data_IF_317711764779
#
_entry.id   IF_317711764779
#
_cell.length_a   1.000
_cell.length_b   1.000
_cell.length_c   1.000
_cell.angle_alpha   90.00
_cell.angle_beta   90.00
_cell.angle_gamma   90.00
#
_symmetry.space_group_name_H-M   'P 1'
#
loop_
_entity.id
_entity.type
_entity.pdbx_description
1 polymer ?
#
# COMPACT_ATOMS: atom_id res chain seq x y z
N UNK A 1 28.67 -41.43 13.01
CA UNK A 1 27.68 -40.55 14.02
C UNK A 1 26.56 -39.66 13.78
N UNK A 2 25.50 -40.04 13.99
CA UNK A 2 24.53 -39.52 13.54
C UNK A 2 24.09 -38.44 14.48
N UNK A 3 24.36 -37.19 14.71
CA UNK A 3 23.98 -36.03 15.41
C UNK A 3 22.45 -35.93 15.48
N UNK A 4 22.01 -36.74 16.25
CA UNK A 4 20.47 -36.64 16.40
C UNK A 4 20.45 -34.78 16.64
N UNK A 5 19.77 -33.40 16.46
CA UNK A 5 19.46 -32.82 16.97
C UNK A 5 18.41 -32.96 17.59
N UNK A 6 18.54 -32.40 19.28
CA UNK A 6 17.20 -33.17 20.00
C UNK A 6 16.06 -31.97 19.60
N UNK A 7 14.67 -32.44 19.53
CA UNK A 7 13.77 -32.07 19.10
C UNK A 7 13.35 -30.86 19.52
N UNK A 8 14.04 -30.59 21.14
CA UNK A 8 14.19 -29.46 21.88
C UNK A 8 14.58 -28.17 21.46
N UNK A 9 15.95 -28.64 21.02
CA UNK A 9 16.75 -27.53 20.28
C UNK A 9 16.21 -27.07 19.05
N UNK A 10 15.46 -27.44 18.02
CA UNK A 10 13.91 -27.83 17.59
C UNK A 10 12.73 -26.44 17.89
N UNK A 11 12.44 -26.64 19.11
CA UNK A 11 11.48 -25.92 19.26
C UNK A 11 11.91 -24.34 20.03
N UNK A 12 12.90 -24.18 20.74
CA UNK A 12 13.85 -23.09 21.05
C UNK A 12 14.39 -22.16 20.23
N UNK A 13 14.98 -22.57 19.00
CA UNK A 13 15.08 -21.68 18.29
C UNK A 13 13.70 -20.89 17.04
N UNK A 14 12.87 -21.46 17.42
CA UNK A 14 11.49 -21.69 16.90
C UNK A 14 10.17 -20.34 17.46
N UNK A 15 10.78 -20.59 18.94
CA UNK A 15 10.17 -19.82 19.64
C UNK A 15 10.69 -18.61 19.77
N UNK A 16 11.92 -18.29 19.63
CA UNK A 16 13.08 -17.15 19.74
C UNK A 16 12.66 -15.94 18.19
N UNK A 17 12.62 -17.47 17.16
CA UNK A 17 12.00 -16.68 15.76
C UNK A 17 10.66 -16.04 15.85
N UNK A 18 9.57 -16.87 16.73
CA UNK A 18 8.44 -16.25 16.72
C UNK A 18 8.47 -15.07 17.42
N UNK A 19 8.66 -14.86 18.98
CA UNK A 19 8.89 -13.42 19.73
C UNK A 19 9.46 -12.69 18.86
N UNK A 20 10.83 -12.79 18.01
CA UNK A 20 11.33 -11.39 16.94
C UNK A 20 10.27 -11.49 16.02
N UNK A 21 9.57 -12.33 15.65
CA UNK A 21 8.01 -11.88 14.49
C UNK A 21 6.73 -11.10 14.97
N UNK A 22 6.57 -11.18 15.92
CA UNK A 22 5.76 -10.32 16.80
C UNK A 22 6.06 -9.13 17.76
N UNK A 23 7.72 -9.22 17.93
CA UNK A 23 8.13 -8.25 18.27
C UNK A 23 7.76 -7.00 17.79
N UNK A 24 7.30 -5.85 18.27
CA UNK A 24 7.36 -4.40 17.53
C UNK A 24 8.47 -3.44 17.74
N UNK A 25 8.58 -3.30 17.03
CA UNK A 25 9.82 -2.21 16.92
C UNK A 25 9.53 -0.74 18.03
N UNK A 26 10.64 -0.99 19.53
CA UNK A 26 10.48 -0.03 20.13
C UNK A 26 10.03 1.31 20.35
N UNK A 27 10.48 1.85 19.10
CA UNK A 27 10.03 3.09 18.65
C UNK A 27 8.61 3.35 18.45
N UNK A 28 8.59 2.20 17.61
CA UNK A 28 6.64 2.66 17.23
C UNK A 28 6.23 2.50 18.55
N UNK A 29 6.38 1.17 19.35
CA UNK A 29 5.73 1.16 20.71
C UNK A 29 5.75 2.80 21.70
N UNK A 30 6.92 3.11 21.81
CA UNK A 30 7.32 4.25 22.35
C UNK A 30 6.09 5.60 22.11
N UNK A 31 6.48 5.83 20.23
CA UNK A 31 5.05 6.56 19.71
C UNK A 31 3.58 6.19 20.39
N UNK A 32 3.21 5.30 20.35
CA UNK A 32 1.78 4.88 20.80
C UNK A 32 1.60 5.13 22.34
N UNK A 33 2.65 5.31 23.08
CA UNK A 33 2.82 5.37 24.84
C UNK A 33 2.18 6.98 24.72
N UNK A 34 1.99 7.87 23.64
CA UNK A 34 1.72 9.33 23.51
C UNK A 34 0.37 8.99 22.47
N UNK A 35 -0.94 9.22 23.40
CA UNK A 35 -2.52 8.55 22.08
C UNK A 35 -2.83 9.94 21.52
N UNK A 36 -1.77 11.43 22.30
CA UNK A 36 -2.28 12.59 20.78
C UNK A 36 -1.48 11.86 19.63
N UNK A 37 0.25 11.99 19.98
CA UNK A 37 0.86 11.49 18.92
C UNK A 37 0.40 10.71 18.10
N UNK A 38 0.06 9.45 18.26
CA UNK A 38 -0.44 7.91 17.39
C UNK A 38 -1.73 8.37 16.90
N UNK A 39 -2.91 9.01 17.32
CA UNK A 39 -3.86 10.26 17.01
C UNK A 39 -3.18 10.36 15.66
N UNK A 40 -2.59 11.80 15.77
CA UNK A 40 -2.11 12.71 14.97
C UNK A 40 -1.25 11.63 13.54
N UNK A 41 -0.45 10.74 14.07
CA UNK A 41 0.14 10.07 12.65
C UNK A 41 -1.00 8.95 11.72
N UNK A 42 -2.19 8.70 12.37
CA UNK A 42 -3.13 7.75 12.13
C UNK A 42 -4.28 9.26 10.99
N UNK A 43 -4.18 10.01 11.43
CA UNK A 43 -5.03 11.27 10.78
C UNK A 43 -4.40 11.69 9.58
N UNK A 44 -2.97 11.96 9.81
CA UNK A 44 -1.72 12.12 8.76
C UNK A 44 -1.93 10.72 7.48
N UNK A 45 -2.27 10.17 7.95
CA UNK A 45 -2.15 8.80 7.01
C UNK A 45 -3.88 8.47 6.94
N UNK A 46 -4.46 10.00 6.30
CA UNK A 46 -5.84 9.47 5.79
C UNK A 46 -6.94 8.52 6.92
N UNK A 47 -6.10 8.07 7.87
CA UNK A 47 -7.14 7.33 8.73
C UNK A 47 -8.17 8.20 9.86
N UNK A 48 -9.78 7.72 9.68
CA UNK A 48 -10.60 8.53 10.27
C UNK A 48 -10.48 8.33 12.03
N UNK A 49 -10.10 9.28 12.73
CA UNK A 49 -9.78 8.71 14.39
C UNK A 49 -10.78 9.47 15.19
N UNK A 50 -10.74 9.01 16.14
CA UNK A 50 -11.64 9.29 17.61
C UNK A 50 -10.64 10.19 19.19
N UNK A 51 -10.85 10.91 19.59
CA UNK A 51 -10.27 11.32 20.67
C UNK A 51 -11.90 10.29 21.64
N UNK A 52 -12.74 10.31 21.37
CA UNK A 52 -13.99 9.91 22.61
C UNK A 52 -13.63 8.01 23.16
N UNK A 53 -13.95 8.28 24.82
CA UNK A 53 -13.23 7.09 25.03
C UNK A 53 -14.79 6.30 25.05
N UNK A 54 -15.59 6.70 24.52
CA UNK A 54 -17.23 5.65 24.27
C UNK A 54 -17.28 6.21 23.36
N UNK A 55 -18.28 5.41 22.69
CA UNK A 55 -18.94 5.33 21.23
C UNK A 55 -19.98 6.40 21.21
N UNK A 56 -20.51 6.66 20.16
CA UNK A 56 -21.47 7.57 19.95
C UNK A 56 -22.60 6.81 20.54
N UNK A 57 -24.15 7.22 20.65
CA UNK A 57 -25.23 6.44 20.21
C UNK A 57 -25.24 6.03 18.75
N UNK A 58 -25.64 4.90 18.90
CA UNK A 58 -25.92 3.83 17.93
C UNK A 58 -24.43 3.79 17.18
N UNK A 59 -23.62 3.74 17.63
CA UNK A 59 -22.60 3.51 17.35
C UNK A 59 -21.86 2.08 17.95
N UNK A 60 -21.48 1.09 17.57
CA UNK A 60 -20.78 -0.14 17.66
C UNK A 60 -19.19 -0.47 18.20
N UNK A 61 -18.74 -0.55 19.51
CA UNK A 61 -17.61 -1.10 19.56
C UNK A 61 -16.97 -2.14 19.18
N UNK A 62 -15.91 -2.34 18.08
CA UNK A 62 -15.03 -3.32 17.77
C UNK A 62 -13.88 -3.47 18.51
N UNK A 63 -13.06 -4.31 19.22
CA UNK A 63 -12.04 -4.80 19.07
C UNK A 63 -10.99 -5.87 18.48
N UNK A 64 -10.56 -5.46 17.68
CA UNK A 64 -9.44 -6.42 16.22
C UNK A 64 -8.73 -6.94 16.97
N UNK A 65 -8.13 -7.84 17.37
CA UNK A 65 -6.80 -8.27 17.76
C UNK A 65 -6.18 -8.88 16.55
N UNK A 66 -5.29 -8.78 15.88
CA UNK A 66 -4.49 -8.94 14.72
C UNK A 66 -3.16 -8.79 14.88
N UNK A 67 -2.47 -9.38 14.10
CA UNK A 67 -0.72 -10.03 13.19
C UNK A 67 -0.82 -9.92 11.90
N UNK A 68 0.06 -8.41 11.36
CA UNK A 68 -0.02 -7.64 10.12
C UNK A 68 -1.59 -8.20 9.55
N UNK A 69 -1.83 -8.18 8.11
CA UNK A 69 -3.03 -8.54 8.01
C UNK A 69 -4.00 -9.51 8.03
N UNK A 70 -3.73 -10.47 9.40
CA UNK A 70 -4.23 -11.61 9.82
C UNK A 70 -5.09 -11.33 10.90
N UNK A 71 -6.19 -11.29 10.59
CA UNK A 71 -7.24 -11.41 12.00
C UNK A 71 -7.35 -12.61 12.79
N UNK A 72 -7.15 -12.33 14.59
CA UNK A 72 -6.93 -13.42 15.34
C UNK A 72 -7.98 -13.56 15.77
N UNK A 73 -8.97 -12.46 16.08
CA UNK A 73 -9.99 -12.46 17.08
C UNK A 73 -10.50 -10.63 16.68
N UNK A 74 -11.89 -11.18 16.22
CA UNK A 74 -12.70 -9.86 16.62
C UNK A 74 -14.09 -9.80 17.42
N UNK A 75 -14.22 -8.87 18.69
CA UNK A 75 -15.60 -8.71 19.27
C UNK A 75 -16.02 -7.55 19.68
N UNK A 76 -17.13 -7.50 19.84
CA UNK A 76 -17.91 -6.43 19.44
C UNK A 76 -18.87 -6.39 21.19
N UNK A 77 -18.77 -5.03 21.43
CA UNK A 77 -19.20 -4.89 22.75
C UNK A 77 -20.30 -4.61 22.28
N UNK A 78 -21.51 -5.17 22.67
CA UNK A 78 -23.07 -4.53 22.95
C UNK A 78 -23.33 -3.25 23.07
N UNK A 79 -24.62 -3.04 22.82
CA UNK A 79 -24.55 -0.92 22.46
C UNK A 79 -25.50 -0.97 24.14
N UNK A 80 -24.66 -0.43 24.97
CA UNK A 80 -25.46 -0.09 26.82
C UNK A 80 -26.66 0.87 26.14
N UNK A 81 -28.14 -0.29 26.57
CA UNK A 81 -29.25 0.04 26.06
C UNK A 81 -29.47 1.76 26.85
N UNK A 82 -30.17 2.65 26.06
CA UNK A 82 -30.09 4.18 26.63
C UNK A 82 -31.29 4.43 27.13
N UNK A 83 -32.19 3.44 27.77
CA UNK A 83 -33.73 3.20 28.55
C UNK A 83 -33.38 2.25 29.48
N UNK A 84 -33.78 3.44 31.10
CA UNK A 84 -34.09 2.96 32.18
C UNK A 84 -33.55 1.83 33.05
N UNK A 85 -32.66 2.53 33.87
CA UNK A 85 -32.42 2.07 35.10
C UNK A 85 -31.62 0.34 35.32
N UNK A 86 -30.28 0.29 34.44
CA UNK A 86 -29.40 -0.84 34.76
C UNK A 86 -28.38 -0.89 34.63
N UNK A 87 -27.58 -0.49 35.91
CA UNK A 87 -25.98 -0.37 36.24
C UNK A 87 -25.61 -1.69 36.08
N UNK A 88 -25.39 -2.78 35.24
CA UNK A 88 -24.61 -3.94 34.71
C UNK A 88 -23.26 -3.82 34.21
N UNK A 89 -22.50 -4.21 35.32
CA UNK A 89 -20.99 -3.85 35.12
C UNK A 89 -20.54 -5.37 34.08
N UNK A 90 -21.26 -5.68 33.66
CA UNK A 90 -20.49 -6.90 32.49
C UNK A 90 -21.20 -6.32 31.13
N UNK A 91 -20.03 -5.82 30.55
CA UNK A 91 -20.09 -5.32 29.09
C UNK A 91 -19.93 -6.49 28.38
N UNK A 92 -21.33 -7.26 28.12
CA UNK A 92 -21.29 -8.63 27.14
C UNK A 92 -20.40 -8.70 25.72
N UNK A 93 -19.32 -8.97 25.59
CA UNK A 93 -18.13 -8.70 24.04
C UNK A 93 -18.86 -10.26 23.35
N UNK A 94 -19.68 -9.86 22.05
CA UNK A 94 -20.00 -10.97 21.57
C UNK A 94 -18.55 -11.63 20.47
N UNK A 95 -17.63 -12.46 20.42
CA UNK A 95 -17.14 -13.12 19.29
C UNK A 95 -17.97 -13.19 18.23
N UNK A 96 -17.07 -11.97 16.88
CA UNK A 96 -17.89 -12.24 15.38
C UNK A 96 -16.41 -13.37 14.94
N UNK A 97 -17.41 -14.45 14.35
CA UNK A 97 -17.14 -15.49 13.78
C UNK A 97 -16.67 -14.80 12.50
N UNK A 98 -15.42 -15.34 11.55
CA UNK A 98 -14.59 -14.68 10.71
C UNK A 98 -14.32 -16.27 9.71
N UNK A 99 -14.48 -15.82 8.38
CA UNK A 99 -14.57 -15.45 7.33
C UNK A 99 -16.51 -14.55 7.56
N UNK A 100 -16.53 -13.08 7.45
CA UNK A 100 -18.07 -12.79 7.45
C UNK A 100 -18.93 -11.85 6.14
N UNK A 101 -19.92 -11.88 5.73
CA UNK A 101 -20.20 -11.44 4.60
C UNK A 101 -20.98 -10.09 5.04
N UNK A 102 -20.89 -9.16 6.29
CA UNK A 102 -20.85 -8.54 6.79
C UNK A 102 -20.11 -7.18 6.59
N UNK A 103 -20.83 -6.05 5.51
CA UNK A 103 -19.96 -4.68 5.06
C UNK A 103 -19.70 -3.83 6.49
N UNK A 104 -20.01 -4.31 7.36
CA UNK A 104 -19.26 -2.97 8.06
C UNK A 104 -18.22 -3.43 9.42
N UNK A 105 -18.34 -5.00 9.02
CA UNK A 105 -17.14 -5.90 9.76
C UNK A 105 -16.19 -5.98 9.30
N UNK A 106 -16.45 -5.72 7.69
CA UNK A 106 -15.44 -5.70 6.50
C UNK A 106 -14.86 -4.47 6.39
N UNK A 107 -15.44 -3.20 6.97
CA UNK A 107 -14.81 -2.35 6.83
C UNK A 107 -13.98 -2.06 8.19
N UNK A 108 -14.64 -2.46 9.21
CA UNK A 108 -13.67 -2.48 10.95
C UNK A 108 -12.18 -2.98 10.46
N UNK A 109 -12.31 -4.21 10.00
CA UNK A 109 -10.98 -5.02 9.70
C UNK A 109 -10.10 -4.45 8.45
N UNK A 110 -10.72 -3.71 7.83
CA UNK A 110 -9.71 -3.37 6.61
C UNK A 110 -9.55 -2.08 7.39
N UNK A 111 -9.81 -1.19 8.06
CA UNK A 111 -9.49 0.14 9.07
C UNK A 111 -8.50 0.06 10.10
N UNK A 112 -8.59 -1.17 10.95
CA UNK A 112 -8.28 -1.84 11.67
C UNK A 112 -6.49 -2.69 11.19
N UNK A 113 -6.20 -3.18 10.07
CA UNK A 113 -4.98 -3.54 9.39
C UNK A 113 -4.27 -2.28 9.28
N UNK A 114 -4.86 -1.23 8.15
CA UNK A 114 -4.42 0.12 7.77
C UNK A 114 -3.70 1.16 8.76
N UNK A 115 -4.59 0.49 10.11
CA UNK A 115 -4.70 1.59 11.23
C UNK A 115 -3.09 0.84 12.32
N UNK A 116 -2.72 -0.25 11.83
CA UNK A 116 -1.67 -1.12 12.53
C UNK A 116 -0.50 -0.53 11.94
N UNK A 117 -0.55 -1.23 10.34
CA UNK A 117 0.61 -0.83 9.53
C UNK A 117 0.97 1.00 9.58
N UNK A 118 -0.19 2.02 9.36
CA UNK A 118 0.89 3.38 9.43
C UNK A 118 1.12 3.58 10.98
N UNK A 119 0.99 2.91 12.39
CA UNK A 119 1.53 2.69 13.61
C UNK A 119 2.70 2.15 13.33
N UNK A 120 3.36 1.34 12.31
CA UNK A 120 4.69 1.06 12.77
C UNK A 120 4.27 -0.72 13.54
N UNK A 121 3.41 -0.86 13.83
CA UNK A 121 3.15 -1.89 14.82
C UNK A 121 3.15 -3.50 13.97
N UNK A 122 3.13 -4.21 14.04
CA UNK A 122 2.75 -5.60 13.50
C UNK A 122 1.74 -6.76 14.29
N UNK A 123 1.71 -6.22 15.70
CA UNK A 123 1.11 -7.45 16.39
C UNK A 123 0.83 -6.69 17.41
N UNK A 124 -0.82 -6.95 17.48
CA UNK A 124 -1.60 -5.80 18.41
C UNK A 124 -3.13 -6.10 18.40
N UNK A 125 -3.41 -4.81 19.08
CA UNK A 125 -5.13 -4.16 19.02
C UNK A 125 -5.04 -3.14 18.64
N UNK A 126 -6.70 -3.01 17.90
CA UNK A 126 -7.49 -1.44 17.42
C UNK A 126 -8.41 -1.89 18.01
N UNK A 127 -8.73 -0.33 18.48
CA UNK A 127 -10.34 -0.66 18.97
C UNK A 127 -11.14 0.95 17.75
N UNK A 128 -12.27 0.05 17.06
CA UNK A 128 -12.80 0.66 16.41
C UNK A 128 -14.08 1.34 16.56
N UNK A 129 -14.63 2.22 16.64
CA UNK A 129 -16.09 2.40 16.51
C UNK A 129 -16.79 2.56 15.23
N UNK A 130 -17.94 1.65 14.61
CA UNK A 130 -18.95 1.89 13.55
C UNK A 130 -19.93 2.20 13.58
N UNK A 131 -20.69 2.57 12.49
CA UNK A 131 -22.25 3.05 12.75
C UNK A 131 -22.70 2.38 11.30
N UNK A 132 -21.73 2.41 10.16
CA UNK A 132 -22.29 1.42 9.56
C UNK A 132 -21.10 0.89 8.12
N UNK A 133 -21.76 0.35 7.48
CA UNK A 133 -20.75 -0.35 6.31
C UNK A 133 -19.52 1.05 5.74
N UNK A 134 -19.89 2.21 5.50
CA UNK A 134 -19.05 3.21 5.26
C UNK A 134 -18.24 4.42 6.48
N UNK A 135 -19.24 3.99 7.64
CA UNK A 135 -18.83 4.86 8.87
C UNK A 135 -17.96 4.37 9.97
N UNK A 136 -16.95 4.39 10.14
CA UNK A 136 -15.94 4.40 11.19
C UNK A 136 -14.79 4.38 11.55
N UNK A 137 -14.37 4.77 12.78
CA UNK A 137 -13.15 5.67 13.51
C UNK A 137 -12.95 4.85 14.59
N UNK A 138 -11.31 4.92 14.71
CA UNK A 138 -10.65 4.32 15.19
C UNK A 138 -10.45 5.50 16.18
N UNK A 139 -10.05 4.54 17.82
CA UNK A 139 -10.05 5.40 18.57
C UNK A 139 -8.92 5.30 19.43
N UNK A 140 -8.38 3.97 19.61
CA UNK A 140 -6.80 3.63 20.08
C UNK A 140 -6.72 2.67 19.33
N UNK A 141 -5.40 2.31 19.41
CA UNK A 141 -4.30 1.00 19.15
C UNK A 141 -3.44 0.95 20.26
N UNK A 142 -3.25 -0.62 20.34
CA UNK A 142 -2.47 -1.53 21.53
C UNK A 142 -1.62 -2.04 20.98
N UNK A 143 -0.22 -1.85 21.19
CA UNK A 143 0.53 -2.57 20.72
C UNK A 143 1.17 -4.00 21.18
N UNK A 144 0.33 -4.90 21.82
CA UNK A 144 0.27 -5.58 22.54
C UNK A 144 -0.52 -6.40 22.66
N UNK A 145 -0.98 -7.99 22.83
CA UNK A 145 -2.04 -8.46 22.99
C UNK A 145 -2.92 -8.59 24.31
N UNK A 146 -3.60 -9.17 24.54
CA UNK A 146 -4.21 -9.49 26.12
C UNK A 146 -3.24 -10.36 26.83
N UNK A 147 -2.57 -9.99 27.83
CA UNK A 147 -1.87 -11.29 28.76
C UNK A 147 -2.49 -12.51 28.43
N UNK A 148 -3.82 -13.12 29.09
CA UNK A 148 -4.36 -13.92 28.87
C UNK A 148 -4.43 -14.35 27.77
N UNK A 149 -4.84 -14.07 26.41
CA UNK A 149 -4.74 -14.97 25.42
C UNK A 149 -3.26 -14.58 24.23
N UNK A 150 -2.65 -14.37 25.21
CA UNK A 150 -1.23 -13.46 23.95
C UNK A 150 -0.58 -14.88 23.66
N UNK A 151 -0.51 -16.24 24.35
CA UNK A 151 0.28 -17.30 23.98
C UNK A 151 -0.76 -18.01 22.91
N UNK A 152 -1.57 -17.76 22.94
CA UNK A 152 -2.96 -18.50 21.87
C UNK A 152 -2.74 -17.43 20.82
N UNK A 153 -2.74 -16.65 20.51
CA UNK A 153 -2.34 -15.22 19.75
C UNK A 153 -1.31 -15.75 18.98
N UNK A 154 -0.20 -16.08 19.95
CA UNK A 154 1.03 -16.12 19.05
C UNK A 154 1.12 -17.36 18.35
N UNK A 155 0.50 -18.35 19.17
CA UNK A 155 0.40 -19.49 17.95
C UNK A 155 -0.56 -19.27 16.80
N UNK A 156 -1.83 -18.99 16.63
CA UNK A 156 -2.37 -18.92 15.67
C UNK A 156 -1.75 -17.95 14.48
N UNK A 157 -0.90 -16.83 15.05
CA UNK A 157 -0.09 -15.96 14.24
C UNK A 157 0.82 -16.18 13.74
N UNK A 158 1.57 -17.49 14.57
CA UNK A 158 2.55 -18.46 13.48
C UNK A 158 2.13 -19.10 12.53
N UNK A 159 1.14 -20.13 12.85
CA UNK A 159 0.88 -20.83 11.99
C UNK A 159 0.10 -20.33 10.65
N UNK A 160 -0.60 -19.10 10.91
CA UNK A 160 -1.07 -18.22 9.86
C UNK A 160 0.00 -18.15 8.98
N UNK A 161 0.66 -17.39 9.06
CA UNK A 161 2.13 -17.22 8.50
C UNK A 161 3.01 -18.02 8.03
N UNK A 162 3.02 -18.85 8.63
CA UNK A 162 3.79 -20.43 7.97
C UNK A 162 2.52 -20.52 7.20
N UNK A 163 1.52 -20.58 7.08
CA UNK A 163 0.56 -21.04 6.07
C UNK A 163 0.66 -20.12 4.25
N UNK A 164 0.93 -18.85 5.11
CA UNK A 164 0.95 -17.76 4.12
C UNK A 164 2.46 -17.71 3.28
N UNK A 165 3.34 -17.98 4.09
CA UNK A 165 4.66 -17.81 3.72
C UNK A 165 4.75 -19.20 2.93
N UNK A 166 4.27 -20.72 2.85
CA UNK A 166 4.14 -21.69 2.14
C UNK A 166 3.29 -21.60 0.98
N UNK A 167 2.49 -20.58 0.78
CA UNK A 167 1.78 -20.31 -0.24
C UNK A 167 2.28 -19.94 -1.89
N UNK A 168 3.66 -18.90 -1.27
CA UNK A 168 4.46 -18.96 -2.75
C UNK A 168 5.86 -19.18 -2.68
N UNK A 169 6.85 -18.96 -3.32
CA UNK A 169 8.22 -19.49 -2.87
C UNK A 169 9.34 -18.80 -2.19
N UNK A 170 9.12 -17.25 -1.92
CA UNK A 170 9.32 -16.25 -1.25
C UNK A 170 10.71 -15.88 -1.92
N UNK A 171 10.43 -15.95 -3.56
CA UNK A 171 11.24 -15.47 -4.75
C UNK A 171 10.45 -14.85 -5.56
N UNK A 172 11.04 -13.72 -5.90
CA UNK A 172 10.43 -13.07 -7.40
C UNK A 172 10.98 -13.74 -8.07
N UNK A 173 9.60 -14.12 -9.35
CA UNK A 173 9.53 -15.01 -10.27
C UNK A 173 8.78 -13.83 -11.71
N UNK A 174 8.34 -13.14 -11.20
CA UNK A 174 7.98 -12.19 -12.29
C UNK A 174 7.53 -10.62 -12.11
N UNK A 175 8.21 -9.82 -12.39
CA UNK A 175 7.48 -8.31 -12.28
C UNK A 175 6.24 -8.21 -14.06
N UNK A 176 4.78 -7.89 -12.87
CA UNK A 176 3.70 -7.03 -13.88
C UNK A 176 3.66 -5.67 -13.42
N UNK A 177 2.86 -5.12 -14.61
CA UNK A 177 2.53 -3.74 -13.96
C UNK A 177 1.47 -3.53 -14.90
N UNK A 178 0.29 -2.52 -14.05
CA UNK A 178 -0.88 -2.07 -14.45
C UNK A 178 -0.84 -0.39 -14.30
N UNK A 179 -0.35 -0.01 -15.35
CA UNK A 179 -0.22 1.43 -14.66
C UNK A 179 -1.51 1.97 -15.27
N UNK A 180 -2.01 3.30 -15.35
CA UNK A 180 -3.05 3.91 -15.61
C UNK A 180 -2.35 5.23 -16.16
N UNK A 181 -3.48 5.94 -17.21
CA UNK A 181 -3.73 7.34 -17.54
C UNK A 181 -4.51 7.56 -17.89
N UNK A 182 -5.08 9.17 -18.00
CA UNK A 182 -6.62 9.79 -18.44
C UNK A 182 -6.33 10.42 -19.54
N UNK A 183 -7.31 10.97 -20.00
CA UNK A 183 -7.80 11.22 -21.74
C UNK A 183 -7.91 12.92 -21.17
N UNK A 184 -7.72 13.85 -22.27
CA UNK A 184 -7.90 15.15 -21.96
C UNK A 184 -7.90 15.41 -23.52
N UNK A 185 -9.54 16.05 -23.43
CA UNK A 185 -9.99 16.48 -25.14
C UNK A 185 -9.43 17.89 -25.23
N UNK A 186 -9.53 18.99 -26.09
CA UNK A 186 -9.39 19.95 -26.17
C UNK A 186 -9.99 21.22 -25.46
N UNK A 187 -11.04 20.86 -25.39
CA UNK A 187 -11.37 22.09 -24.65
C UNK A 187 -11.37 21.87 -23.25
N UNK A 188 -9.59 21.20 -22.43
CA UNK A 188 -9.38 20.74 -21.10
C UNK A 188 -10.19 19.80 -20.65
N UNK A 189 -11.45 19.19 -20.47
CA UNK A 189 -12.29 18.21 -20.26
C UNK A 189 -11.67 16.86 -20.20
N UNK A 190 -12.43 16.07 -19.03
CA UNK A 190 -11.65 14.95 -19.40
C UNK A 190 -12.54 13.48 -20.14
N UNK A 191 -12.03 12.90 -21.27
CA UNK A 191 -12.36 12.31 -22.00
C UNK A 191 -12.49 11.17 -21.48
N UNK A 192 -13.73 9.79 -21.66
CA UNK A 192 -13.62 8.80 -20.77
C UNK A 192 -12.97 7.16 -21.71
N UNK A 193 -12.01 6.39 -21.01
CA UNK A 193 -11.11 5.43 -21.59
C UNK A 193 -12.41 4.59 -22.05
N UNK A 194 -13.44 4.60 -22.09
CA UNK A 194 -14.54 3.26 -22.48
C UNK A 194 -14.67 4.08 -23.52
N UNK A 195 -15.15 5.65 -24.01
CA UNK A 195 -14.77 6.21 -25.04
C UNK A 195 -13.93 5.54 -26.43
N UNK A 196 -12.94 4.77 -26.23
CA UNK A 196 -12.04 4.47 -27.31
C UNK A 196 -11.92 3.29 -26.87
N UNK A 197 -11.44 2.80 -25.82
CA UNK A 197 -11.44 1.55 -25.19
C UNK A 197 -12.51 0.62 -25.03
N UNK A 198 -11.73 -0.73 -25.43
CA UNK A 198 -12.80 -2.12 -24.52
C UNK A 198 -11.96 -2.35 -22.86
N UNK A 199 -12.95 -2.60 -21.84
CA UNK A 199 -12.55 -2.79 -20.56
C UNK A 199 -11.24 -3.61 -20.46
N UNK A 200 -11.43 -4.49 -21.36
CA UNK A 200 -10.41 -5.96 -20.95
C UNK A 200 -9.51 -5.88 -22.15
N UNK A 201 -7.88 -6.18 -21.94
CA UNK A 201 -7.21 -6.72 -22.92
C UNK A 201 -5.57 -5.80 -22.23
N UNK A 202 -4.81 -5.97 -23.30
CA UNK A 202 -3.25 -5.42 -22.87
C UNK A 202 -3.83 -3.71 -22.72
N UNK A 203 -4.33 -3.12 -23.68
CA UNK A 203 -4.83 -1.60 -23.56
C UNK A 203 -6.17 -1.67 -23.17
N UNK A 204 -7.15 -1.31 -22.03
CA UNK A 204 -8.21 -1.33 -21.85
C UNK A 204 -8.46 0.30 -21.19
N UNK A 205 -9.43 -0.72 -19.43
CA UNK A 205 -9.84 0.85 -18.86
C UNK A 205 -10.00 0.06 -17.37
N UNK A 206 -9.48 0.73 -16.32
CA UNK A 206 -9.39 0.23 -15.26
C UNK A 206 -11.30 0.39 -14.37
N UNK A 207 -11.62 -0.60 -14.08
CA UNK A 207 -12.40 -0.81 -13.47
C UNK A 207 -13.08 -0.31 -12.37
N UNK A 208 -11.93 -0.08 -11.27
CA UNK A 208 -12.86 0.80 -10.53
C UNK A 208 -13.05 2.22 -10.73
N UNK A 209 -14.48 2.33 -9.70
CA UNK A 209 -15.01 3.91 -10.09
C UNK A 209 -15.01 5.08 -8.90
N UNK A 210 -14.58 5.95 -8.85
CA UNK A 210 -14.75 6.86 -8.14
C UNK A 210 -15.50 7.68 -7.62
N UNK A 211 -16.62 7.84 -8.48
CA UNK A 211 -17.76 8.35 -8.24
C UNK A 211 -19.21 7.91 -8.66
N UNK A 212 -20.06 7.77 -7.91
CA UNK A 212 -21.35 7.21 -8.50
C UNK A 212 -22.23 7.51 -9.65
N UNK A 213 -21.84 8.94 -10.25
CA UNK A 213 -22.47 9.26 -11.28
C UNK A 213 -22.31 8.85 -11.97
N UNK A 214 -20.91 7.98 -12.13
CA UNK A 214 -21.00 7.17 -13.76
C UNK A 214 -21.58 6.10 -13.83
N UNK A 215 -22.25 6.05 -15.08
CA UNK A 215 -23.14 4.52 -15.65
C UNK A 215 -22.11 3.47 -15.80
N UNK A 216 -22.83 2.15 -15.30
CA UNK A 216 -22.60 1.55 -15.49
C UNK A 216 -21.37 0.77 -16.28
N UNK A 217 -21.43 1.29 -17.75
CA UNK A 217 -20.87 1.04 -18.49
C UNK A 217 -19.49 2.05 -18.93
N UNK A 218 -19.81 3.44 -17.91
CA UNK A 218 -18.41 4.31 -18.58
C UNK A 218 -17.27 3.76 -17.06
N UNK A 219 -15.78 4.25 -17.90
CA UNK A 219 -15.11 4.17 -17.37
C UNK A 219 -13.84 4.86 -17.49
N UNK A 220 -13.51 6.18 -16.84
CA UNK A 220 -12.65 7.25 -16.86
C UNK A 220 -11.23 7.29 -17.45
N UNK A 221 -10.61 5.92 -16.65
CA UNK A 221 -9.09 5.78 -16.50
C UNK A 221 -8.59 4.35 -17.68
N UNK A 222 -7.86 5.10 -18.26
CA UNK A 222 -7.02 3.90 -19.56
C UNK A 222 -5.93 3.25 -18.35
N UNK A 223 -6.15 1.72 -18.97
CA UNK A 223 -5.22 0.98 -17.94
C UNK A 223 -4.29 -0.45 -19.14
N UNK A 224 -3.08 0.18 -18.64
CA UNK A 224 -2.15 -0.58 -19.62
C UNK A 224 -1.99 -1.96 -18.90
N UNK A 225 -1.83 -3.08 -19.20
CA UNK A 225 -1.71 -4.81 -19.04
C UNK A 225 -0.58 -5.60 -19.62
N UNK A 226 0.31 -5.02 -20.13
CA UNK A 226 1.53 -5.63 -20.06
C UNK A 226 1.79 -7.36 -19.77
N UNK A 227 2.37 -8.25 -20.60
CA UNK A 227 2.52 -9.33 -20.39
C UNK A 227 3.88 -9.32 -18.67
N UNK A 228 3.63 -10.04 -18.24
CA UNK A 228 4.46 -10.05 -16.94
C UNK A 228 6.14 -10.81 -17.41
N UNK A 229 6.93 -10.41 -17.23
CA UNK A 229 8.37 -10.58 -17.34
C UNK A 229 9.15 -10.77 -15.99
N UNK A 230 10.45 -11.97 -16.36
CA UNK A 230 11.20 -11.83 -15.37
C UNK A 230 12.31 -10.64 -15.44
N UNK A 231 12.78 -10.27 -16.43
CA UNK A 231 13.34 -8.94 -16.36
C UNK A 231 12.87 -7.79 -16.61
N UNK A 232 13.51 -6.44 -16.01
CA UNK A 232 12.81 -5.12 -15.85
C UNK A 232 12.71 -4.61 -17.06
N UNK A 233 13.61 -5.06 -17.89
CA UNK A 233 13.80 -4.35 -19.62
C UNK A 233 12.85 -4.63 -20.30
N UNK A 234 12.59 -5.79 -20.33
CA UNK A 234 11.57 -7.16 -21.05
C UNK A 234 10.38 -6.54 -20.57
N UNK A 235 9.79 -6.00 -19.48
CA UNK A 235 8.48 -5.45 -19.05
C UNK A 235 8.63 -4.02 -19.73
N UNK A 236 9.54 -3.41 -19.46
CA UNK A 236 9.60 -1.64 -19.94
C UNK A 236 9.20 -1.62 -21.54
N UNK A 237 9.90 -2.76 -22.39
CA UNK A 237 9.80 -3.08 -23.69
C UNK A 237 8.04 -3.47 -24.18
N UNK A 238 7.85 -4.18 -23.31
CA UNK A 238 6.01 -4.74 -23.16
C UNK A 238 5.37 -3.37 -23.10
N UNK A 239 5.58 -2.46 -21.95
CA UNK A 239 4.91 -1.08 -21.81
C UNK A 239 5.13 -0.07 -22.83
N UNK A 240 6.38 -0.21 -23.52
CA UNK A 240 5.94 0.26 -24.56
C UNK A 240 5.43 -0.05 -25.98
N UNK A 241 5.34 -1.32 -25.92
CA UNK A 241 4.26 -1.91 -27.04
C UNK A 241 2.86 -1.66 -26.91
N UNK A 242 2.53 -1.71 -25.48
CA UNK A 242 0.98 -1.67 -24.68
C UNK A 242 1.28 -0.17 -25.55
N UNK A 243 1.85 0.77 -25.07
CA UNK A 243 1.63 2.51 -25.50
C UNK A 243 1.90 2.61 -26.74
N UNK A 244 2.10 1.77 -28.03
CA UNK A 244 1.69 2.10 -29.60
C UNK A 244 0.34 1.29 -29.65
N UNK A 245 0.54 0.44 -28.92
CA UNK A 245 -1.37 -0.17 -29.41
C UNK A 245 -2.45 0.81 -29.08
N UNK A 246 -2.12 1.31 -27.71
CA UNK A 246 -3.16 2.32 -27.12
C UNK A 246 -3.16 3.11 -28.15
N UNK A 247 -2.12 3.69 -29.25
CA UNK A 247 -1.83 4.72 -30.02
C UNK A 247 -2.84 4.30 -31.21
N UNK A 248 -2.42 3.31 -31.69
CA UNK A 248 -3.41 2.94 -32.83
C UNK A 248 -4.74 2.35 -32.22
N UNK A 249 -5.08 2.12 -31.05
CA UNK A 249 -6.40 2.07 -30.90
C UNK A 249 -7.07 3.42 -30.37
N UNK A 250 -6.65 4.84 -29.87
CA UNK A 250 -7.24 6.06 -29.56
C UNK A 250 -6.47 6.75 -30.94
N UNK A 251 -7.56 6.82 -32.13
CA UNK A 251 -7.30 7.46 -33.21
C UNK A 251 -7.52 8.52 -33.14
N UNK A 252 -7.92 9.37 -32.42
CA UNK A 252 -8.57 10.86 -31.97
C UNK A 252 -7.19 11.97 -31.68
N UNK A 253 -6.78 12.18 -32.32
CA UNK A 253 -5.30 13.21 -32.15
C UNK A 253 -4.94 14.12 -31.11
N UNK A 254 -6.46 14.84 -31.36
CA UNK A 254 -6.87 15.85 -30.23
C UNK A 254 -6.46 15.46 -28.31
N UNK A 255 -7.12 14.25 -28.69
CA UNK A 255 -7.17 13.60 -27.69
C UNK A 255 -5.80 13.46 -26.65
N UNK A 256 -5.20 14.27 -25.68
CA UNK A 256 -3.99 14.09 -24.85
C UNK A 256 -3.91 12.92 -24.05
N UNK A 257 -2.92 12.33 -23.47
CA UNK A 257 -2.75 11.37 -22.70
C UNK A 257 -1.94 11.84 -21.24
N UNK A 258 -2.64 11.83 -20.54
CA UNK A 258 -2.49 12.63 -19.06
C UNK A 258 -1.71 11.37 -18.07
N UNK A 259 -0.68 11.29 -17.34
CA UNK A 259 -0.08 10.41 -16.34
C UNK A 259 0.32 11.37 -15.15
N UNK A 260 0.79 10.64 -14.10
CA UNK A 260 0.91 11.19 -13.05
C UNK A 260 0.17 10.45 -11.65
N UNK A 261 -0.59 12.10 -10.93
CA UNK A 261 -1.23 11.26 -9.94
C UNK A 261 -2.81 11.77 -9.81
N UNK A 262 -3.16 12.75 -10.59
CA UNK A 262 -5.16 13.00 -10.16
C UNK A 262 -4.65 14.43 -10.92
N UNK A 263 -4.99 13.78 -12.70
CA UNK A 263 -5.14 14.52 -13.58
C UNK A 263 -6.39 15.52 -13.37
N UNK A 264 -7.73 14.53 -13.16
CA UNK A 264 -8.80 15.11 -13.67
C UNK A 264 -9.41 14.78 -11.60
N UNK A 265 -10.17 15.85 -10.84
CA UNK A 265 -10.44 15.70 -9.93
C UNK A 265 -11.50 14.79 -8.91
N UNK A 266 -10.78 14.03 -8.66
CA UNK A 266 -11.72 13.13 -8.20
C UNK A 266 -11.87 11.40 -8.80
N UNK A 267 -10.70 11.78 -9.56
CA UNK A 267 -10.46 10.78 -10.53
C UNK A 267 -8.50 10.52 -10.64
N UNK A 268 -8.11 9.59 -9.19
CA UNK A 268 -6.62 9.22 -8.98
C UNK A 268 -6.40 7.97 -10.16
N UNK A 269 -4.88 8.01 -10.46
CA UNK A 269 -4.63 6.82 -11.29
C UNK A 269 -3.35 6.48 -10.67
N UNK A 270 -2.93 5.05 -10.93
CA UNK A 270 -2.17 4.47 -10.30
C UNK A 270 -1.12 3.73 -11.17
N UNK A 271 0.19 3.64 -10.89
CA UNK A 271 1.34 3.11 -11.80
C UNK A 271 1.89 1.64 -10.63
N UNK A 272 1.02 1.06 -11.25
CA UNK A 272 0.70 -0.64 -10.34
C UNK A 272 1.49 -1.60 -10.34
N UNK A 273 2.28 -1.99 -9.40
CA UNK A 273 3.44 -2.66 -9.60
C UNK A 273 3.07 -4.40 -9.26
N UNK A 274 3.49 -5.43 -9.66
CA UNK A 274 3.05 -6.99 -9.43
C UNK A 274 3.56 -7.59 -9.33
N UNK A 275 4.45 -7.98 -8.18
CA UNK A 275 5.56 -9.23 -7.00
C UNK A 275 5.06 -10.53 -7.55
N UNK A 276 5.15 -11.21 -8.42
CA UNK A 276 4.74 -12.82 -8.67
C UNK A 276 5.70 -13.52 -7.72
N UNK A 277 5.02 -14.62 -6.88
CA UNK A 277 5.61 -15.55 -5.81
C UNK A 277 6.34 -15.07 -4.81
N UNK A 278 6.05 -13.55 -4.20
CA UNK A 278 6.29 -13.09 -2.80
C UNK A 278 4.58 -13.05 -1.97
N UNK A 279 4.93 -13.44 -0.94
CA UNK A 279 3.86 -13.19 0.13
C UNK A 279 4.19 -11.38 0.47
N UNK A 280 2.94 -10.41 0.57
CA UNK A 280 2.97 -9.41 0.59
C UNK A 280 3.25 -8.63 2.28
N UNK A 281 4.10 -9.08 2.99
CA UNK A 281 4.29 -8.89 4.41
C UNK A 281 4.25 -7.16 4.41
N UNK A 282 4.16 -6.71 5.95
CA UNK A 282 4.45 -5.60 5.89
C UNK A 282 5.79 -5.22 6.16
N UNK A 283 6.59 -6.18 6.33
CA UNK A 283 8.38 -6.06 5.95
C UNK A 283 8.69 -5.13 5.21
N UNK A 284 8.24 -6.09 4.09
CA UNK A 284 8.33 -5.70 2.36
C UNK A 284 7.80 -4.64 1.82
N UNK A 285 6.58 -4.43 2.35
CA UNK A 285 5.69 -3.45 1.93
C UNK A 285 6.64 -2.08 2.76
N UNK A 286 6.51 -2.13 4.28
CA UNK A 286 7.77 -1.09 4.34
C UNK A 286 8.91 -0.67 3.67
N UNK A 287 9.73 -1.61 3.13
CA UNK A 287 10.10 -1.27 1.96
C UNK A 287 10.13 -0.84 0.67
N UNK A 288 8.88 -1.32 -0.02
CA UNK A 288 8.45 -0.43 -1.05
C UNK A 288 8.07 0.64 -0.54
N UNK A 289 7.39 0.89 0.14
CA UNK A 289 7.33 2.44 0.76
C UNK A 289 8.68 3.08 0.60
N UNK A 290 9.62 2.77 1.83
CA UNK A 290 10.81 2.99 1.78
C UNK A 290 11.27 3.71 0.85
N UNK A 291 11.44 2.59 -0.28
CA UNK A 291 12.63 3.10 -1.57
C UNK A 291 11.72 3.54 -2.78
N UNK A 292 10.69 3.22 -3.34
CA UNK A 292 9.45 3.79 -4.19
C UNK A 292 9.01 4.87 -3.39
N UNK A 293 8.03 4.75 -2.68
CA UNK A 293 7.00 5.63 -2.52
C UNK A 293 7.31 6.81 -1.97
N UNK A 294 8.48 7.11 -1.47
CA UNK A 294 8.94 7.87 -0.42
C UNK A 294 9.88 8.89 -1.77
N UNK A 295 10.69 8.04 -2.14
CA UNK A 295 11.78 8.92 -3.13
C UNK A 295 10.78 9.83 -4.38
N UNK A 296 10.00 8.84 -4.83
CA UNK A 296 8.83 9.41 -5.65
C UNK A 296 8.25 11.12 -5.64
N UNK A 297 8.00 11.18 -4.52
CA UNK A 297 7.49 12.65 -4.10
C UNK A 297 8.79 13.41 -4.08
N UNK A 298 10.02 13.84 -4.22
CA UNK A 298 10.76 14.92 -4.77
C UNK A 298 10.42 15.23 -6.25
N UNK A 299 9.41 14.48 -7.18
CA UNK A 299 9.77 14.90 -8.33
C UNK A 299 8.43 15.13 -8.56
N UNK A 300 7.26 14.93 -7.85
CA UNK A 300 5.58 14.50 -8.01
C UNK A 300 4.73 16.08 -8.16
N UNK A 301 4.22 16.41 -8.77
CA UNK A 301 3.25 17.02 -9.02
C UNK A 301 2.21 17.71 -7.65
N UNK A 302 1.30 18.58 -8.20
CA UNK A 302 0.21 18.92 -6.56
C UNK A 302 -0.86 17.88 -7.44
N UNK A 303 -0.97 16.97 -8.75
CA UNK A 303 -2.17 15.80 -8.53
C UNK A 303 -1.79 14.85 -7.82
N UNK A 304 -0.47 14.83 -7.35
CA UNK A 304 -0.29 13.26 -6.30
C UNK A 304 -0.06 13.61 -5.02
N UNK A 305 -0.24 14.79 -4.62
CA UNK A 305 -0.56 15.37 -3.24
C UNK A 305 -2.08 14.96 -3.41
N UNK A 306 -2.92 15.81 -3.77
CA UNK A 306 -4.10 15.83 -3.67
C UNK A 306 -4.79 13.90 -4.10
N UNK A 307 -4.40 13.10 -4.55
CA UNK A 307 -4.52 11.76 -4.95
C UNK A 307 -4.41 10.79 -3.59
N UNK A 308 -3.46 11.49 -2.90
CA UNK A 308 -3.13 11.00 -1.39
C UNK A 308 -4.47 11.09 -0.27
N UNK A 309 -5.32 12.04 -0.67
CA UNK A 309 -6.22 12.10 0.25
C UNK A 309 -7.44 11.47 -0.12
N UNK A 310 -7.62 10.11 -0.90
CA UNK A 310 -8.26 9.21 -1.52
C UNK A 310 -7.52 7.99 -2.08
N UNK A 311 -6.65 8.09 -2.67
CA UNK A 311 -5.48 6.80 -2.92
C UNK A 311 -3.96 6.50 -2.60
N UNK A 312 -3.59 5.87 -2.96
CA UNK A 312 -2.12 5.56 -2.77
C UNK A 312 -1.54 5.84 -1.33
N UNK A 313 -2.36 5.59 -0.62
CA UNK A 313 -1.39 5.27 0.86
C UNK A 313 -0.43 4.16 1.21
N UNK A 314 0.45 4.64 2.62
CA UNK A 314 1.54 3.73 2.54
C UNK A 314 0.81 2.33 2.81
N UNK A 315 1.66 1.54 1.86
CA UNK A 315 1.74 -0.41 2.10
C UNK A 315 -0.20 -0.13 1.89
N UNK A 316 -0.43 0.26 1.14
CA UNK A 316 -1.40 -0.42 -0.37
C UNK A 316 -0.91 -1.24 -1.20
N UNK A 317 -1.83 -2.16 -0.71
CA UNK A 317 -1.45 -3.43 -1.47
C UNK A 317 -2.63 -4.36 -1.50
N UNK A 318 -2.94 -5.02 -2.77
CA UNK A 318 -4.11 -6.16 -3.08
C UNK A 318 -3.00 -7.85 -3.84
N UNK A 319 -3.31 -8.82 -2.42
CA UNK A 319 -3.19 -9.83 -2.66
C UNK A 319 -3.36 -10.63 -3.64
N UNK A 320 -3.09 -11.74 -4.50
CA UNK A 320 -3.25 -12.53 -5.54
C UNK A 320 -3.01 -13.48 -5.67
N UNK A 321 -3.83 -14.41 -6.44
CA UNK A 321 -3.00 -16.31 -6.84
C UNK A 321 -1.40 -16.31 -6.98
N UNK A 322 -0.86 -15.72 -7.75
CA UNK A 322 0.53 -15.35 -7.75
C UNK A 322 1.48 -14.53 -7.02
N UNK A 323 0.77 -13.60 -6.13
CA UNK A 323 1.62 -12.80 -5.10
C UNK A 323 0.78 -12.01 -4.56
N UNK A 324 1.36 -10.65 -5.27
CA UNK A 324 0.83 -9.39 -4.58
C UNK A 324 0.82 -8.10 -6.00
N UNK A 325 0.23 -7.19 -6.11
CA UNK A 325 -0.31 -6.26 -6.41
C UNK A 325 0.26 -4.80 -5.24
N UNK A 326 1.27 -3.57 -5.70
CA UNK A 326 1.67 -2.71 -4.95
C UNK A 326 0.97 -1.69 -5.22
N UNK A 327 0.24 -0.85 -4.74
CA UNK A 327 -1.03 0.30 -5.30
C UNK A 327 -0.23 1.76 -5.30
N UNK A 328 0.74 1.70 -3.80
CA UNK A 328 0.82 3.07 -3.67
C UNK A 328 1.24 4.32 -4.49
N UNK A 329 1.52 3.66 -5.48
CA UNK A 329 2.42 5.13 -6.47
C UNK A 329 1.85 5.68 -7.54
N UNK A 330 2.13 6.90 -8.04
CA UNK A 330 1.38 7.18 -8.97
C UNK A 330 1.34 6.72 -10.20
N UNK A 331 0.70 7.21 -11.59
CA UNK A 331 0.74 6.76 -12.47
C UNK A 331 2.23 7.11 -13.20
N UNK A 332 3.40 6.57 -12.81
CA UNK A 332 4.83 6.64 -13.54
C UNK A 332 5.09 6.99 -14.90
N UNK A 333 3.89 6.46 -15.58
CA UNK A 333 4.23 7.05 -17.51
C UNK A 333 4.07 8.20 -17.72
N UNK A 334 4.66 8.60 -17.03
CA UNK A 334 5.11 10.20 -17.25
C UNK A 334 6.06 10.44 -17.90
N UNK A 335 7.09 10.02 -18.06
CA UNK A 335 8.41 9.41 -18.35
C UNK A 335 9.10 8.07 -18.24
N UNK A 336 10.01 7.88 -19.75
CA UNK A 336 10.36 6.47 -19.96
C UNK A 336 11.45 6.43 -18.67
N UNK A 337 12.12 7.03 -18.51
CA UNK A 337 12.85 7.29 -17.64
C UNK A 337 12.89 6.76 -16.28
N UNK A 338 11.99 7.30 -15.81
CA UNK A 338 11.05 6.94 -14.24
C UNK A 338 10.64 5.45 -14.70
N UNK A 339 9.77 5.12 -15.71
CA UNK A 339 9.55 4.03 -15.82
C UNK A 339 10.56 3.01 -15.83
N UNK A 340 11.12 2.89 -16.33
CA UNK A 340 12.39 1.79 -16.43
C UNK A 340 13.33 1.89 -15.00
N UNK A 341 13.56 3.05 -14.64
CA UNK A 341 13.68 3.03 -13.25
C UNK A 341 12.93 2.35 -12.20
N UNK A 342 11.68 2.97 -12.14
CA UNK A 342 10.63 2.29 -11.00
C UNK A 342 10.80 0.84 -11.19
N UNK A 343 10.95 0.26 -12.30
CA UNK A 343 10.45 -1.42 -13.05
C UNK A 343 12.06 -1.96 -12.27
N UNK A 344 13.42 -1.60 -12.25
CA UNK A 344 14.60 -2.12 -11.70
C UNK A 344 14.56 -1.76 -10.61
N UNK A 345 14.10 -0.89 -10.00
CA UNK A 345 14.52 -0.60 -8.58
C UNK A 345 13.19 -1.39 -7.88
N UNK A 346 12.33 -1.45 -8.04
CA UNK A 346 11.27 -2.67 -7.84
C UNK A 346 11.46 -4.31 -7.92
N UNK A 347 12.94 -4.50 -8.47
CA UNK A 347 13.25 -5.47 -8.80
C UNK A 347 14.17 -5.90 -7.50
N UNK A 348 14.81 -4.68 -7.44
CA UNK A 348 15.95 -4.85 -6.82
C UNK A 348 15.73 -4.67 -4.90
N UNK A 349 14.49 -4.19 -4.96
CA UNK A 349 13.86 -4.26 -3.47
C UNK A 349 13.28 -5.49 -3.05
N UNK A 350 12.72 -5.86 -4.05
CA UNK A 350 11.82 -6.94 -3.99
C UNK A 350 12.57 -8.33 -3.60
N UNK A 351 13.86 -8.56 -4.72
CA UNK A 351 15.23 -9.72 -4.45
C UNK A 351 15.94 -9.25 -3.09
N UNK A 352 15.95 -7.98 -2.57
CA UNK A 352 16.97 -7.70 -1.75
C UNK A 352 16.53 -7.29 -0.35
N UNK A 353 15.54 -7.65 -0.29
CA UNK A 353 14.62 -6.58 0.73
C UNK A 353 14.90 -7.19 2.24
N UNK A 354 15.70 -7.78 2.61
CA UNK A 354 16.00 -8.91 4.09
C UNK A 354 17.45 -7.83 4.43
N UNK A 355 17.66 -7.18 3.00
CA UNK A 355 19.33 -6.57 3.00
C UNK A 355 18.79 -4.69 3.48
N UNK A 356 18.01 -4.20 3.36
CA UNK A 356 18.01 -3.19 3.00
C UNK A 356 17.43 -2.52 4.74
N UNK A 357 17.75 -1.60 5.00
CA UNK A 357 17.68 -0.93 6.50
C UNK A 357 16.87 0.13 6.59
N UNK A 358 16.41 0.86 5.94
CA UNK A 358 15.63 1.92 6.06
C UNK A 358 14.51 1.85 6.95
N UNK A 359 13.82 2.63 7.69
CA UNK A 359 12.53 2.18 8.42
C UNK A 359 11.72 3.71 8.67
N UNK A 360 11.27 4.44 7.33
CA UNK A 360 10.51 5.94 7.72
C UNK A 360 9.63 5.59 8.36
N UNK A 361 8.87 4.22 8.57
CA UNK A 361 7.56 3.83 9.20
C UNK A 361 7.61 4.54 10.89
N UNK A 362 9.13 4.36 11.29
CA UNK A 362 9.81 4.95 12.75
C UNK A 362 9.73 6.34 12.82
N UNK A 363 9.75 7.25 11.74
CA UNK A 363 10.30 8.65 11.51
C UNK A 363 8.98 9.19 11.25
N UNK A 364 8.24 10.11 12.16
CA UNK A 364 7.32 10.67 11.93
C UNK A 364 7.24 11.53 10.56
N UNK A 365 8.40 12.46 10.78
CA UNK A 365 8.54 13.51 10.08
C UNK A 365 8.74 13.05 8.52
N UNK A 366 9.29 11.63 8.45
CA UNK A 366 9.23 11.39 6.61
C UNK A 366 7.53 10.91 6.64
N UNK A 367 7.12 10.38 7.44
CA UNK A 367 5.60 9.96 6.75
C UNK A 367 4.96 10.97 6.77
N UNK A 368 5.15 12.41 7.56
CA UNK A 368 4.55 13.80 7.38
C UNK A 368 5.29 14.14 5.87
N UNK A 369 6.19 14.31 5.97
CA UNK A 369 6.81 14.61 4.61
C UNK A 369 6.32 13.87 2.82
N UNK A 370 6.01 12.29 3.01
CA UNK A 370 5.25 11.65 2.12
C UNK A 370 3.67 12.31 2.18
N UNK A 371 3.14 12.42 3.51
CA UNK A 371 1.42 12.68 3.25
C UNK A 371 1.12 14.46 2.65
N UNK A 372 2.10 15.22 2.83
CA UNK A 372 2.33 16.40 3.05
C UNK A 372 3.43 17.07 1.31
N UNK A 373 3.84 16.34 0.65
CA UNK A 373 4.52 16.50 -0.10
C UNK A 373 5.76 17.07 0.26
N UNK A 374 6.59 17.04 1.18
CA UNK A 374 7.12 17.81 1.72
C UNK A 374 8.94 17.84 1.64
N UNK A 375 9.16 17.93 -0.21
CA UNK A 375 10.48 17.60 -0.55
C UNK A 375 11.72 17.37 -0.23
N UNK A 376 12.02 18.65 0.71
CA UNK A 376 13.26 19.39 1.41
C UNK A 376 13.41 18.38 2.62
N UNK A 377 12.59 17.72 3.00
CA UNK A 377 12.47 16.62 4.37
C UNK A 377 12.60 15.55 3.29
N UNK A 378 12.56 15.07 2.13
CA UNK A 378 13.06 13.79 1.61
C UNK A 378 14.68 13.93 0.82
N UNK A 379 14.94 14.88 0.61
CA UNK A 379 16.24 14.75 -0.37
C UNK A 379 17.02 14.27 0.31
N UNK A 380 17.59 14.81 1.87
CA UNK A 380 19.05 13.85 2.43
C UNK A 380 18.66 12.40 2.66
N UNK A 381 17.41 11.65 2.64
CA UNK A 381 16.35 10.72 3.24
C UNK A 381 17.30 9.63 1.38
N UNK A 382 16.64 10.44 0.48
CA UNK A 382 17.06 9.67 -0.43
C UNK A 382 18.44 9.41 -1.02
N UNK A 383 19.00 10.34 -0.69
CA UNK A 383 20.51 10.19 -1.16
C UNK A 383 21.43 9.44 -0.11
N UNK A 384 20.60 9.16 1.13
CA UNK A 384 21.39 7.85 2.20
C UNK A 384 20.46 6.35 1.70
N UNK A 385 19.22 6.67 1.07
CA UNK A 385 18.80 5.02 0.77
C UNK A 385 19.53 4.72 -0.80
N UNK A 386 19.78 5.61 -1.83
CA UNK A 386 20.69 5.68 -2.99
C UNK A 386 21.87 4.68 -2.54
N UNK A 387 22.83 5.56 -1.95
CA UNK A 387 24.09 4.78 -1.47
C UNK A 387 23.96 3.62 -0.66
N UNK A 388 22.99 3.13 -0.28
CA UNK A 388 22.64 2.14 0.38
C UNK A 388 21.89 0.72 -0.56
N UNK A 389 21.23 1.09 -1.65
CA UNK A 389 20.91 0.66 -2.94
C UNK A 389 22.10 0.26 -3.81
N UNK A 390 23.10 1.00 -3.75
CA UNK A 390 24.22 1.16 -4.41
C UNK A 390 25.57 -0.03 -3.35
N UNK A 391 25.13 -0.55 -2.56
CA UNK A 391 25.76 -1.32 -2.20
C UNK A 391 25.17 -2.72 -1.91
N UNK A 392 23.83 -3.16 -3.19
CA UNK A 392 23.98 -4.29 -2.83
C UNK A 392 24.20 -4.80 -4.17
N UNK A 393 24.84 -6.26 -4.00
CA UNK A 393 25.24 -6.97 -5.46
C UNK A 393 24.42 -7.00 -6.69
N UNK A 394 22.75 -6.70 -6.65
CA UNK A 394 21.61 -6.63 -7.67
C UNK A 394 21.93 -5.33 -8.21
N UNK A 395 22.27 -4.11 -7.83
CA UNK A 395 22.52 -2.71 -7.90
C UNK A 395 23.45 -2.83 -9.57
N UNK A 396 24.21 -3.58 -9.93
CA UNK A 396 25.25 -3.06 -10.69
C UNK A 396 24.70 -3.48 -11.81
N UNK A 397 23.84 -4.91 -12.57
CA UNK A 397 23.05 -4.92 -13.82
C UNK A 397 22.08 -3.34 -13.95
N UNK A 398 21.84 -3.00 -12.94
CA UNK A 398 20.81 -1.84 -13.52
C UNK A 398 21.08 -0.79 -13.01
N UNK A 399 22.79 -0.37 -13.03
CA UNK A 399 23.00 0.61 -12.41
C UNK A 399 22.67 1.88 -13.72
N UNK A 400 22.83 1.70 -14.94
CA UNK A 400 22.75 2.68 -15.79
C UNK A 400 21.05 3.31 -15.58
N UNK A 401 20.01 2.71 -14.94
CA UNK A 401 18.97 2.81 -15.41
C UNK A 401 18.90 3.45 -13.64
N UNK A 402 19.62 2.83 -12.33
CA UNK A 402 19.26 3.48 -11.46
C UNK A 402 19.67 4.84 -11.33
N UNK A 403 20.86 4.55 -11.58
CA UNK A 403 21.52 6.00 -11.64
C UNK A 403 21.13 7.07 -12.42
N UNK A 404 20.41 6.89 -13.37
CA UNK A 404 19.47 8.29 -14.35
C UNK A 404 18.13 8.40 -13.13
N UNK A 405 18.06 7.64 -12.88
CA UNK A 405 16.37 7.80 -12.25
C UNK A 405 16.93 8.41 -10.79
N UNK A 406 17.49 8.28 -10.11
CA UNK A 406 18.35 8.98 -8.74
C UNK A 406 18.48 10.40 -8.82
N UNK A 407 19.71 10.45 -10.18
CA UNK A 407 19.92 11.71 -10.86
C UNK A 407 18.98 12.84 -11.44
N UNK A 408 17.76 12.13 -11.89
CA UNK A 408 16.68 12.83 -12.12
C UNK A 408 15.60 12.81 -10.88
N UNK A 409 15.43 12.37 -9.80
CA UNK A 409 14.79 12.46 -8.39
C UNK A 409 15.48 13.41 -7.44
N UNK A 410 16.76 13.66 -7.98
CA UNK A 410 17.49 14.95 -7.39
C UNK A 410 18.02 16.05 -8.20
N UNK A 411 16.99 16.04 -9.30
CA UNK A 411 17.31 16.96 -9.68
C UNK A 411 16.65 18.64 -9.66
N UNK A 412 15.62 18.33 -8.42
CA UNK A 412 14.49 19.36 -8.28
C UNK A 412 13.54 19.46 -9.20
N UNK A 413 13.30 18.96 -10.18
CA UNK A 413 12.91 19.13 -10.95
C UNK A 413 11.22 18.44 -10.91
N UNK A 414 10.09 19.10 -11.43
CA UNK A 414 8.60 18.67 -11.27
C UNK A 414 8.49 18.14 -12.35
N UNK A 415 7.97 16.42 -12.36
CA UNK A 415 7.63 15.63 -13.40
C UNK A 415 6.89 16.49 -14.33
N UNK A 416 6.38 16.26 -15.70
CA UNK A 416 5.99 16.90 -16.87
C UNK A 416 4.01 16.57 -16.73
N UNK A 417 3.67 15.45 -15.36
CA UNK A 417 2.60 15.20 -15.32
C UNK A 417 1.17 16.23 -16.46
N UNK A 418 1.21 17.03 -16.82
CA UNK A 418 0.19 18.01 -17.70
C UNK A 418 0.25 18.01 -18.93
N UNK A 419 1.15 17.60 -19.63
CA UNK A 419 1.92 17.04 -20.91
C UNK A 419 1.34 15.90 -21.32
N UNK A 420 1.19 16.01 -22.59
CA UNK A 420 0.82 14.75 -23.20
C UNK A 420 1.95 13.38 -23.42
N UNK A 421 1.58 12.40 -22.42
CA UNK A 421 2.76 11.68 -21.87
C UNK A 421 3.54 11.06 -23.47
N UNK A 422 2.25 11.05 -25.23
CA UNK A 422 3.14 10.05 -25.96
C UNK A 422 4.54 11.22 -26.49
N UNK A 423 4.46 12.73 -26.22
CA UNK A 423 5.38 13.23 -26.10
C UNK A 423 6.78 12.62 -25.75
N UNK A 424 6.88 12.40 -24.76
CA UNK A 424 8.20 11.73 -23.76
C UNK A 424 7.97 10.36 -24.25
N UNK A 425 7.35 9.69 -24.57
CA UNK A 425 7.58 8.39 -25.30
C UNK A 425 7.69 8.45 -26.81
N UNK A 426 7.77 9.52 -27.11
CA UNK A 426 8.08 9.67 -28.99
C UNK A 426 6.90 8.70 -29.73
N UNK A 427 5.96 9.17 -29.29
CA UNK A 427 4.74 8.67 -30.05
C UNK A 427 3.68 9.41 -31.10
N UNK A 428 4.23 10.61 -30.95
CA UNK A 428 3.45 12.02 -32.02
C UNK A 428 4.68 12.84 -32.57
#
# INVERSE_FOLDING_TARGET
MIMRVSASDARLSVVNRAQLMTANVKEAVSFLRRPQAGRWLLHLSGLPVTARKKPLPGWRAYLVSLYQDHILEVTRRAEQPQWLRETWEQTDSEPISWPTQDPEVNLVKNLATRSLYAAGIDAGQVLIYAVSAHRAKVASITPDWPAESADVFLRRARESWQKRQAMHNQELLLLGADPEFALRREDGGMALASDYLKIAGIVGCDTTRYREELAMHQHPVAELRPEPQVHPDLLFEAIEKALRLAHQKITERSIQWLAGGMPFEGYPIGGHIHFSGLTPTFALRRKLDAYLALPLVLIEDGGCLRRRERYGFLGDVREKAYGFEYRTLPSWLVHPVLTRGILHLSRLIATHHDRLRAAPHVQPQLIRAYYRGEKETLISYVGQIWRELRALPGYRPSQVHLDRYFTHLLSGETWAADQDLRIAWKLV
#
